data_IF_146450396900
#
_entry.id   IF_146450396900
#
_cell.length_a   1.000
_cell.length_b   1.000
_cell.length_c   1.000
_cell.angle_alpha   90.00
_cell.angle_beta   90.00
_cell.angle_gamma   90.00
#
_symmetry.space_group_name_H-M   'P 1'
#
loop_
_entity.id
_entity.type
_entity.pdbx_description
1 polymer ?
#
# COMPACT_ATOMS: atom_id res chain seq x y z
N UNK A 1 -24.64 -81.05 23.65
CA UNK A 1 -23.70 -81.83 22.82
C UNK A 1 -22.93 -81.38 22.26
N UNK A 2 -21.85 -81.42 22.52
CA UNK A 2 -20.68 -82.37 22.12
C UNK A 2 -19.53 -82.07 21.30
N UNK A 3 -18.21 -82.45 21.32
CA UNK A 3 -17.30 -82.46 21.86
C UNK A 3 -16.48 -82.09 21.52
N UNK A 4 -15.27 -81.92 21.67
CA UNK A 4 -13.96 -82.57 21.79
C UNK A 4 -12.75 -82.09 21.34
N UNK A 5 -12.04 -81.74 21.34
CA UNK A 5 -10.88 -82.09 21.97
C UNK A 5 -9.42 -82.43 21.19
N UNK A 6 -8.32 -82.33 21.51
CA UNK A 6 -7.10 -82.83 21.17
C UNK A 6 -5.91 -81.96 21.44
N UNK A 7 -5.12 -82.05 21.37
CA UNK A 7 -3.30 -81.65 22.17
C UNK A 7 -3.03 -81.91 21.09
N UNK A 8 -1.29 -81.51 21.13
CA UNK A 8 -0.09 -81.71 20.05
C UNK A 8 0.89 -80.95 20.54
N UNK A 9 1.43 -81.50 21.42
CA UNK A 9 3.19 -80.47 21.59
C UNK A 9 4.08 -81.15 21.01
N UNK A 10 4.90 -80.27 20.39
CA UNK A 10 5.70 -80.28 19.37
C UNK A 10 7.00 -79.19 19.11
N UNK A 11 7.97 -78.99 19.70
CA UNK A 11 9.50 -79.05 19.97
C UNK A 11 9.89 -77.35 19.21
N UNK A 12 10.69 -77.22 20.41
CA UNK A 12 11.39 -75.81 20.11
C UNK A 12 12.46 -76.42 18.76
N UNK A 13 12.71 -75.45 17.83
CA UNK A 13 13.81 -75.69 17.76
C UNK A 13 14.29 -73.88 17.30
N UNK A 14 15.60 -73.43 18.15
CA UNK A 14 16.81 -72.48 17.83
C UNK A 14 16.67 -72.17 16.91
N UNK A 15 16.59 -70.77 15.79
CA UNK A 15 17.51 -70.61 14.56
C UNK A 15 18.05 -69.33 15.07
N UNK A 16 19.42 -69.08 15.22
CA UNK A 16 20.10 -68.12 15.38
C UNK A 16 20.23 -66.88 14.05
N UNK A 17 19.52 -65.92 14.62
CA UNK A 17 19.54 -64.68 13.78
C UNK A 17 20.70 -63.95 13.77
N UNK A 18 21.16 -63.97 12.60
CA UNK A 18 22.58 -63.24 11.71
C UNK A 18 22.28 -62.37 11.38
N UNK A 19 22.13 -60.82 11.80
CA UNK A 19 22.03 -59.67 11.27
C UNK A 19 22.72 -59.23 10.26
N UNK A 20 22.19 -59.36 9.06
CA UNK A 20 22.49 -58.76 7.65
C UNK A 20 22.10 -57.22 7.46
N UNK A 21 24.01 -56.88 7.82
CA UNK A 21 23.80 -55.79 7.56
C UNK A 21 23.73 -55.17 5.98
N UNK A 22 22.60 -54.20 5.39
CA UNK A 22 22.15 -53.57 4.23
C UNK A 22 22.93 -52.65 4.34
N UNK A 23 23.71 -51.78 3.61
CA UNK A 23 23.67 -50.35 3.78
C UNK A 23 22.68 -49.76 3.03
N UNK A 24 21.70 -49.15 3.53
CA UNK A 24 20.69 -48.26 2.74
C UNK A 24 21.71 -47.23 2.20
N UNK A 25 21.52 -47.21 1.19
CA UNK A 25 21.75 -46.54 -0.16
C UNK A 25 20.71 -45.39 -0.12
N UNK A 26 20.65 -44.13 0.51
CA UNK A 26 19.78 -43.08 0.40
C UNK A 26 20.33 -42.25 -0.39
N UNK A 27 19.72 -43.09 -2.36
CA UNK A 27 19.68 -42.16 -2.64
C UNK A 27 18.91 -40.06 -2.49
N UNK A 28 19.74 -39.87 -2.13
CA UNK A 28 19.17 -37.88 -1.86
C UNK A 28 18.78 -37.60 -3.32
N UNK A 29 17.40 -38.15 -3.89
CA UNK A 29 17.36 -37.11 -5.48
C UNK A 29 16.65 -35.99 -4.56
N UNK A 30 17.57 -35.33 -4.06
CA UNK A 30 17.64 -33.79 -4.01
C UNK A 30 17.23 -33.37 -5.84
N UNK A 31 15.55 -33.26 -6.04
CA UNK A 31 15.44 -32.19 -7.18
C UNK A 31 15.53 -30.94 -7.04
N UNK A 32 16.20 -30.68 -7.39
CA UNK A 32 17.04 -28.88 -7.56
C UNK A 32 15.93 -28.06 -8.38
N UNK A 33 14.74 -28.17 -7.95
CA UNK A 33 13.81 -26.79 -7.59
C UNK A 33 14.46 -25.79 -6.55
N UNK A 34 15.73 -25.33 -7.00
CA UNK A 34 16.38 -23.99 -7.03
C UNK A 34 15.75 -23.14 -8.06
N UNK A 35 14.25 -22.74 -7.98
CA UNK A 35 13.89 -21.46 -8.24
C UNK A 35 14.91 -20.52 -7.96
N UNK A 36 15.60 -19.73 -9.20
CA UNK A 36 15.92 -18.62 -9.16
C UNK A 36 15.37 -17.59 -7.82
N UNK A 37 15.18 -17.19 -7.07
CA UNK A 37 15.42 -16.31 -6.09
C UNK A 37 16.02 -14.95 -6.91
N UNK A 38 15.08 -14.47 -7.82
CA UNK A 38 15.60 -13.27 -8.09
C UNK A 38 15.95 -12.15 -7.49
N UNK A 39 17.37 -12.11 -7.32
CA UNK A 39 17.78 -10.96 -6.19
C UNK A 39 16.59 -10.01 -6.28
N UNK A 40 16.27 -9.79 -5.20
CA UNK A 40 14.88 -8.31 -5.12
C UNK A 40 16.29 -7.31 -4.73
N UNK A 41 16.23 -6.32 -5.42
CA UNK A 41 17.53 -5.28 -5.47
C UNK A 41 17.27 -4.89 -3.54
N UNK A 42 18.36 -5.29 -3.43
CA UNK A 42 18.46 -5.26 -1.53
C UNK A 42 18.79 -3.83 -1.25
N UNK A 43 17.21 -2.97 -1.32
CA UNK A 43 17.32 -2.24 -0.77
C UNK A 43 17.11 -2.25 0.90
N UNK A 44 18.03 -1.34 1.40
CA UNK A 44 17.95 -1.94 2.85
C UNK A 44 16.58 -0.97 3.44
N UNK A 45 16.41 -1.36 4.63
CA UNK A 45 15.16 -0.88 5.56
C UNK A 45 14.29 0.72 4.97
N UNK A 46 13.72 0.27 5.09
CA UNK A 46 12.95 2.02 4.88
C UNK A 46 13.30 3.08 6.13
N UNK A 47 14.22 3.78 6.02
CA UNK A 47 14.69 5.04 7.32
C UNK A 47 14.37 6.44 7.04
N UNK A 48 14.21 6.77 8.10
CA UNK A 48 14.37 8.48 8.23
C UNK A 48 15.73 8.86 7.83
N UNK A 49 15.60 10.15 7.12
CA UNK A 49 17.07 11.10 6.52
C UNK A 49 17.59 10.85 7.43
N UNK A 50 18.86 11.00 7.61
CA UNK A 50 19.48 10.91 8.82
C UNK A 50 19.73 12.50 9.18
N UNK A 51 20.21 13.59 8.41
CA UNK A 51 20.32 15.09 8.20
C UNK A 51 19.24 15.54 8.83
N UNK A 52 17.94 15.20 8.10
CA UNK A 52 16.65 15.68 8.34
C UNK A 52 15.58 15.53 9.43
N UNK A 53 15.74 14.10 9.32
CA UNK A 53 14.53 13.62 10.36
C UNK A 53 13.36 13.33 9.07
N UNK A 54 13.46 13.45 8.30
CA UNK A 54 12.37 13.25 7.12
C UNK A 54 12.24 11.89 6.57
N UNK A 55 10.49 11.18 6.18
CA UNK A 55 10.60 10.52 5.51
C UNK A 55 9.30 10.46 4.46
N UNK A 56 9.88 10.60 3.23
CA UNK A 56 9.16 11.76 1.98
C UNK A 56 8.73 10.02 1.20
N UNK A 57 6.95 10.47 1.03
CA UNK A 57 5.97 9.64 -0.15
C UNK A 57 5.28 10.54 -1.07
N UNK A 58 5.76 10.40 -2.17
CA UNK A 58 5.27 10.28 -3.26
C UNK A 58 4.36 9.43 -3.95
N UNK A 59 3.06 10.03 -4.07
CA UNK A 59 1.49 8.69 -4.26
C UNK A 59 1.31 9.55 -5.46
N UNK A 60 0.94 8.27 -6.17
CA UNK A 60 0.65 8.06 -7.88
C UNK A 60 -0.67 7.56 -7.74
N UNK A 61 -1.76 8.02 -8.26
CA UNK A 61 -2.91 7.38 -8.25
C UNK A 61 -3.17 7.51 -10.26
N UNK A 62 -4.15 6.38 -10.78
CA UNK A 62 -4.99 6.67 -11.46
C UNK A 62 -3.81 6.78 -12.56
N UNK A 63 -2.88 6.22 -12.78
CA UNK A 63 -2.24 6.54 -14.30
C UNK A 63 -2.61 5.74 -15.07
N UNK A 64 -3.30 4.72 -15.31
CA UNK A 64 -4.00 4.31 -16.39
C UNK A 64 -2.98 3.95 -17.58
N UNK A 65 -1.92 3.28 -17.67
CA UNK A 65 -0.94 3.44 -18.52
C UNK A 65 -1.67 2.02 -19.56
N UNK A 66 -1.59 2.26 -20.43
CA UNK A 66 -1.23 0.86 -21.40
C UNK A 66 -0.27 0.79 -22.77
N UNK A 67 -0.49 1.12 -23.91
CA UNK A 67 0.77 1.11 -25.08
C UNK A 67 1.59 2.19 -25.16
N UNK A 68 1.94 2.88 -24.33
CA UNK A 68 2.99 3.69 -24.57
C UNK A 68 2.75 5.09 -25.55
N UNK A 69 3.72 4.62 -26.64
CA UNK A 69 3.37 5.50 -27.45
C UNK A 69 2.29 5.50 -28.74
N UNK A 70 1.52 4.77 -28.75
CA UNK A 70 -0.02 4.00 -29.67
C UNK A 70 -1.14 4.64 -28.66
N UNK A 71 -0.67 5.05 -27.16
CA UNK A 71 -2.09 5.11 -26.67
C UNK A 71 -2.07 6.64 -26.32
N UNK A 72 -3.34 7.27 -27.02
CA UNK A 72 -3.39 9.29 -26.96
C UNK A 72 -4.01 9.39 -25.65
N UNK A 73 -3.38 10.41 -25.23
CA UNK A 73 -3.87 11.41 -24.02
C UNK A 73 -5.82 11.41 -24.20
N UNK A 74 -6.30 11.69 -22.66
CA UNK A 74 -7.53 12.00 -22.84
C UNK A 74 -7.69 12.86 -22.10
N UNK A 75 -8.82 14.28 -22.53
CA UNK A 75 -9.17 15.21 -21.56
C UNK A 75 -8.11 16.02 -21.32
N UNK A 76 -7.72 16.58 -22.52
CA UNK A 76 -6.57 17.33 -22.59
C UNK A 76 -6.86 18.56 -23.56
N UNK A 77 -6.22 20.12 -23.24
CA UNK A 77 -6.55 20.91 -24.07
C UNK A 77 -6.33 20.94 -25.74
N UNK A 78 -6.85 21.32 -26.30
CA UNK A 78 -7.17 21.08 -28.01
C UNK A 78 -5.15 21.37 -28.28
N UNK A 79 -4.59 22.43 -27.26
CA UNK A 79 -3.35 22.64 -27.99
C UNK A 79 -2.33 21.49 -27.63
N UNK A 80 -2.76 20.73 -26.41
CA UNK A 80 -2.09 19.68 -26.24
C UNK A 80 -2.40 17.97 -27.18
N UNK A 81 -3.13 17.80 -27.45
CA UNK A 81 -3.37 17.17 -28.26
C UNK A 81 -2.47 16.06 -29.27
N UNK A 82 -2.21 17.09 -30.03
CA UNK A 82 -0.64 16.76 -30.71
C UNK A 82 0.02 15.99 -30.10
N UNK A 83 0.56 14.41 -30.52
CA UNK A 83 1.73 13.44 -29.84
C UNK A 83 1.42 13.74 -28.63
N UNK A 84 0.42 14.00 -27.62
CA UNK A 84 0.34 13.59 -26.28
C UNK A 84 0.10 12.10 -26.11
N UNK A 85 0.78 11.43 -25.58
CA UNK A 85 0.62 9.91 -25.04
C UNK A 85 0.63 9.53 -23.71
N UNK A 86 0.88 8.63 -23.18
CA UNK A 86 1.32 7.52 -21.87
C UNK A 86 2.56 8.15 -22.05
N UNK A 87 3.48 8.58 -22.68
CA UNK A 87 5.05 9.01 -22.31
C UNK A 87 5.02 10.19 -21.96
N UNK A 88 3.73 10.78 -21.45
CA UNK A 88 3.50 12.27 -21.17
C UNK A 88 3.15 11.95 -19.45
N UNK A 89 2.97 10.90 -19.43
CA UNK A 89 2.72 10.29 -18.04
C UNK A 89 4.55 9.87 -17.80
N UNK A 90 4.78 9.02 -18.41
CA UNK A 90 5.94 8.71 -18.02
C UNK A 90 7.39 9.77 -17.78
N UNK A 91 7.04 11.11 -18.53
CA UNK A 91 8.10 12.10 -18.44
C UNK A 91 7.42 12.95 -17.15
N UNK A 92 6.29 13.13 -16.70
CA UNK A 92 5.63 13.58 -15.11
C UNK A 92 6.06 12.70 -14.38
N UNK A 93 6.08 11.75 -14.18
CA UNK A 93 7.02 10.42 -12.97
C UNK A 93 8.39 11.37 -13.02
N UNK A 94 9.61 11.19 -13.89
CA UNK A 94 10.79 11.16 -13.88
C UNK A 94 10.61 12.81 -13.62
N UNK A 95 9.82 14.07 -13.91
CA UNK A 95 9.71 15.42 -13.20
C UNK A 95 9.48 15.29 -11.57
N UNK A 96 8.62 14.49 -11.36
CA UNK A 96 8.02 14.90 -9.76
C UNK A 96 8.92 13.83 -9.02
N UNK A 97 9.87 13.17 -9.34
CA UNK A 97 10.93 12.10 -8.63
C UNK A 97 12.17 12.67 -8.61
N UNK A 98 12.61 13.44 -9.78
CA UNK A 98 13.87 14.34 -9.59
C UNK A 98 13.50 15.26 -8.47
N UNK A 99 12.54 16.57 -8.59
CA UNK A 99 11.84 17.10 -7.46
C UNK A 99 11.37 16.88 -6.43
N UNK A 100 10.98 15.96 -6.29
CA UNK A 100 10.65 15.48 -4.69
C UNK A 100 11.93 14.22 -4.05
N UNK A 101 12.56 14.09 -5.01
CA UNK A 101 13.57 12.85 -3.95
C UNK A 101 12.83 11.97 -2.85
N UNK A 102 11.80 11.11 -3.33
CA UNK A 102 11.28 10.64 -2.78
C UNK A 102 11.89 9.54 -1.90
N UNK A 103 11.92 8.86 -0.47
CA UNK A 103 12.48 7.70 0.10
C UNK A 103 11.31 6.53 -0.02
N UNK A 104 10.02 7.01 -0.76
CA UNK A 104 9.31 5.54 -1.17
C UNK A 104 8.17 6.10 -2.25
N UNK A 105 8.29 5.67 -3.41
CA UNK A 105 6.80 5.68 -4.11
C UNK A 105 5.53 4.91 -3.71
N UNK A 106 4.91 5.20 -3.53
CA UNK A 106 3.29 4.82 -3.57
C UNK A 106 2.33 4.97 -4.55
N UNK A 107 1.83 3.51 -5.53
CA UNK A 107 1.19 3.44 -6.57
C UNK A 107 -0.08 3.16 -6.42
N UNK A 108 -1.23 3.77 -6.31
CA UNK A 108 -2.49 3.67 -5.43
C UNK A 108 -3.83 3.16 -6.42
N UNK A 109 -3.25 2.39 -7.50
CA UNK A 109 -4.27 1.62 -8.53
C UNK A 109 -4.67 2.28 -9.54
N UNK A 110 -5.26 1.71 -10.35
CA UNK A 110 -5.68 2.12 -11.97
C UNK A 110 -3.93 2.31 -12.47
N UNK A 111 -2.69 1.72 -12.23
CA UNK A 111 -1.88 1.95 -12.66
C UNK A 111 -1.60 1.43 -14.28
N UNK A 112 -1.80 0.65 -14.33
CA UNK A 112 -2.51 0.28 -15.64
C UNK A 112 -4.33 0.63 -16.61
N UNK A 113 -4.43 0.62 -17.51
CA UNK A 113 -5.75 0.48 -18.06
C UNK A 113 -5.68 -1.06 -18.89
N UNK A 114 -6.40 -2.32 -17.97
CA UNK A 114 -6.21 -3.33 -18.33
C UNK A 114 -7.13 -3.12 -20.02
N UNK A 115 -7.96 -2.74 -19.83
CA UNK A 115 -9.29 -3.36 -21.29
C UNK A 115 -8.38 -2.43 -22.64
N UNK A 116 -7.57 -1.15 -22.29
CA UNK A 116 -6.63 -0.57 -23.50
C UNK A 116 -5.45 -1.69 -23.62
N UNK A 117 -4.92 -2.06 -22.75
CA UNK A 117 -3.52 -2.98 -22.57
C UNK A 117 -3.41 -3.95 -23.71
N UNK A 118 -2.46 -3.82 -24.63
CA UNK A 118 -2.11 -5.27 -25.49
C UNK A 118 -1.50 -6.17 -24.65
N UNK A 119 -0.71 -6.25 -23.80
CA UNK A 119 -0.29 -7.10 -22.60
C UNK A 119 0.04 -6.65 -21.72
N UNK A 120 -0.97 -6.65 -20.67
CA UNK A 120 -0.79 -6.13 -19.16
C UNK A 120 0.51 -5.74 -18.77
N UNK A 121 0.87 -6.85 -18.81
CA UNK A 121 2.60 -6.99 -18.01
C UNK A 121 3.81 -5.79 -18.76
N UNK A 122 3.51 -6.20 -20.25
CA UNK A 122 4.40 -5.20 -20.54
C UNK A 122 4.31 -3.14 -20.24
N UNK A 123 2.65 -3.10 -20.36
CA UNK A 123 2.33 -1.95 -19.69
C UNK A 123 2.56 -1.76 -18.28
N UNK A 124 2.40 -2.27 -17.44
CA UNK A 124 2.99 -2.16 -16.13
C UNK A 124 4.00 -1.93 -15.95
N UNK A 125 5.27 -2.69 -16.74
CA UNK A 125 6.62 -2.56 -16.82
C UNK A 125 7.15 -0.99 -16.95
N UNK A 126 6.39 -0.47 -18.24
CA UNK A 126 6.52 0.67 -18.38
C UNK A 126 5.77 1.79 -17.75
N UNK A 127 4.64 1.43 -16.86
CA UNK A 127 4.49 2.71 -16.18
C UNK A 127 4.97 2.58 -14.44
N UNK A 128 6.08 1.60 -14.27
CA UNK A 128 6.59 1.24 -13.25
C UNK A 128 7.99 1.86 -13.58
N UNK A 129 8.55 1.88 -14.83
CA UNK A 129 10.01 1.86 -15.29
C UNK A 129 10.38 3.21 -14.63
N UNK A 130 9.89 4.27 -14.69
CA UNK A 130 10.64 5.60 -13.69
C UNK A 130 11.04 5.23 -12.51
N UNK A 131 10.37 4.79 -11.61
CA UNK A 131 10.78 4.08 -10.55
C UNK A 131 12.22 3.31 -10.32
N UNK A 132 12.00 2.04 -11.31
CA UNK A 132 12.73 1.33 -11.31
C UNK A 132 13.97 1.83 -11.61
N UNK A 133 14.47 2.75 -13.01
CA UNK A 133 15.49 3.38 -13.47
C UNK A 133 16.32 4.48 -12.48
N UNK A 134 14.83 5.28 -11.47
CA UNK A 134 15.83 6.12 -10.90
C UNK A 134 16.38 5.28 -9.40
N UNK A 135 16.00 3.73 -9.22
CA UNK A 135 16.45 2.85 -8.53
C UNK A 135 15.78 3.46 -6.75
N UNK A 136 14.11 4.22 -7.29
CA UNK A 136 13.41 4.20 -5.82
C UNK A 136 12.95 2.71 -5.14
N UNK A 137 12.93 2.69 -4.23
CA UNK A 137 12.10 1.82 -3.51
C UNK A 137 10.58 2.39 -4.22
N UNK A 138 9.48 1.44 -4.06
CA UNK A 138 8.38 1.80 -4.31
C UNK A 138 7.02 0.59 -3.83
N UNK A 139 6.32 0.49 -3.49
CA UNK A 139 4.58 0.22 -3.31
C UNK A 139 3.87 0.07 -4.20
N UNK A 140 2.64 -0.95 -4.48
CA UNK A 140 1.34 -0.84 -4.83
C UNK A 140 0.49 -1.55 -4.37
N UNK A 141 -0.88 -0.99 -4.31
CA UNK A 141 -2.29 -1.36 -4.61
C UNK A 141 -2.25 -1.69 -5.82
N UNK A 142 -3.65 -2.82 -6.06
CA UNK A 142 -4.41 -2.69 -7.00
C UNK A 142 -5.84 -1.77 -7.31
N UNK A 143 -6.02 -1.03 -8.44
CA UNK A 143 -7.44 -0.78 -8.69
C UNK A 143 -8.01 -1.25 -9.58
N UNK A 144 -8.68 -1.09 -10.25
CA UNK A 144 -10.41 -1.63 -10.81
C UNK A 144 -9.92 -2.45 -12.17
N UNK A 145 -8.96 -0.90 -12.44
CA UNK A 145 -8.85 -1.56 -14.10
C UNK A 145 -7.31 -1.80 -14.47
N UNK A 146 -6.86 -2.44 -13.41
CA UNK A 146 -5.48 -3.17 -13.37
C UNK A 146 -5.50 -4.51 -14.01
N UNK A 147 -6.85 -5.04 -13.57
CA UNK A 147 -6.83 -6.69 -14.15
C UNK A 147 -7.96 -7.11 -14.82
N UNK A 148 -8.24 -5.65 -15.37
CA UNK A 148 -9.63 -5.66 -16.85
C UNK A 148 -8.62 -6.40 -18.56
N UNK A 149 -7.78 -6.74 -18.08
CA UNK A 149 -6.51 -7.35 -19.31
C UNK A 149 -6.16 -8.78 -19.35
N UNK A 150 -4.77 -9.01 -19.93
CA UNK A 150 -4.45 -10.47 -19.67
C UNK A 150 -4.21 -10.86 -18.49
N UNK A 151 -3.89 -9.99 -17.38
CA UNK A 151 -3.84 -10.45 -16.27
C UNK A 151 -4.98 -10.54 -15.35
N UNK A 152 -5.01 -11.84 -14.34
CA UNK A 152 -5.68 -11.73 -13.38
C UNK A 152 -5.14 -10.72 -12.11
N UNK A 153 -5.90 -10.63 -11.37
CA UNK A 153 -6.06 -10.12 -10.78
C UNK A 153 -4.96 -10.08 -9.48
N UNK A 154 -4.97 -11.49 -9.30
CA UNK A 154 -4.20 -12.29 -8.37
C UNK A 154 -2.62 -11.75 -9.74
N UNK A 155 -2.26 -12.21 -11.01
CA UNK A 155 -1.53 -11.97 -12.09
C UNK A 155 -0.92 -10.83 -11.89
N UNK A 156 -1.71 -9.93 -11.49
CA UNK A 156 -1.15 -8.29 -11.85
C UNK A 156 -0.32 -7.89 -10.02
N UNK A 157 -1.17 -8.44 -9.09
CA UNK A 157 -0.22 -8.41 -7.61
C UNK A 157 1.19 -9.36 -7.88
N UNK A 158 1.23 -10.44 -8.39
CA UNK A 158 2.27 -11.65 -8.82
C UNK A 158 3.78 -10.86 -9.57
N UNK A 159 2.92 -10.02 -10.47
CA UNK A 159 3.68 -9.16 -11.00
C UNK A 159 4.36 -8.07 -10.70
N UNK A 160 3.53 -7.38 -9.75
CA UNK A 160 4.03 -6.29 -9.31
C UNK A 160 5.12 -6.29 -8.25
N UNK A 161 5.12 -7.98 -7.49
CA UNK A 161 5.87 -8.17 -6.63
C UNK A 161 7.35 -8.65 -7.12
N UNK A 162 6.84 -9.49 -8.46
CA UNK A 162 8.42 -10.06 -8.81
C UNK A 162 9.09 -8.60 -9.55
N UNK A 163 8.54 -7.73 -9.58
CA UNK A 163 9.19 -6.26 -9.87
C UNK A 163 10.63 -6.06 -9.25
N UNK A 164 11.48 -5.09 -10.12
CA UNK A 164 12.99 -4.62 -9.14
C UNK A 164 12.40 -4.16 -8.60
N UNK A 165 12.93 -3.49 -7.46
CA UNK A 165 12.50 -2.28 -6.22
C UNK A 165 11.11 -2.31 -5.96
N UNK A 166 10.41 -3.59 -6.38
CA UNK A 166 9.22 -3.58 -5.09
C UNK A 166 9.41 -3.53 -3.85
N UNK A 167 8.90 -3.28 -3.13
CA UNK A 167 8.20 -3.63 -1.97
C UNK A 167 6.63 -4.29 -1.64
N UNK A 168 6.14 -4.43 -2.58
CA UNK A 168 4.44 -4.74 -2.79
C UNK A 168 4.84 -6.67 -2.29
N UNK A 169 3.91 -7.03 -1.05
CA UNK A 169 3.78 -8.21 -1.42
C UNK A 169 2.21 -8.78 -1.22
N UNK A 170 2.39 -10.12 -1.19
CA UNK A 170 0.82 -10.51 -0.75
C UNK A 170 0.58 -10.52 0.47
N UNK A 171 -0.64 -10.99 0.40
CA UNK A 171 -1.51 -11.02 1.58
C UNK A 171 -0.29 -12.18 2.80
N UNK A 172 -0.11 -11.93 4.07
CA UNK A 172 0.32 -13.16 4.87
C UNK A 172 0.22 -14.51 4.77
N UNK A 173 1.48 -15.38 4.69
CA UNK A 173 0.96 -16.83 4.82
C UNK A 173 0.75 -17.23 5.82
N UNK A 174 -0.21 -18.31 5.71
CA UNK A 174 -1.18 -18.99 7.18
C UNK A 174 -2.65 -18.33 7.35
N UNK A 175 -2.88 -17.29 6.72
CA UNK A 175 -4.10 -16.42 6.86
C UNK A 175 -4.97 -16.48 6.14
N UNK A 176 -6.27 -16.66 5.55
CA UNK A 176 -7.44 -16.44 4.71
C UNK A 176 -7.44 -15.28 4.88
N UNK A 177 -7.25 -14.05 3.43
CA UNK A 177 -7.79 -12.60 3.74
C UNK A 177 -8.08 -13.04 1.94
N UNK A 178 -8.92 -11.89 2.04
CA UNK A 178 -9.86 -11.62 0.73
C UNK A 178 -9.03 -10.58 0.09
N UNK A 179 -8.81 -10.57 -1.07
CA UNK A 179 -8.01 -10.19 -2.14
C UNK A 179 -6.36 -10.46 -2.45
N UNK A 180 -5.97 -9.42 -2.82
CA UNK A 180 -4.54 -9.64 -3.19
C UNK A 180 -3.61 -8.49 -2.77
N UNK A 181 -2.69 -8.68 -1.81
CA UNK A 181 -1.65 -7.74 -1.67
C UNK A 181 -2.18 -6.85 0.08
N UNK A 182 -2.77 -7.41 0.79
CA UNK A 182 -2.98 -7.04 1.95
C UNK A 182 -1.97 -7.11 2.82
N UNK A 183 -1.04 -5.49 3.02
CA UNK A 183 0.71 -6.16 3.50
C UNK A 183 0.65 -4.68 4.32
N UNK A 184 1.76 -4.82 5.26
CA UNK A 184 2.59 -3.59 5.84
C UNK A 184 4.24 -3.27 5.43
N UNK A 185 4.22 -2.10 5.49
CA UNK A 185 5.89 -1.74 5.68
C UNK A 185 6.03 -0.61 6.76
N UNK A 186 7.08 -1.05 7.45
CA UNK A 186 7.55 -0.73 8.64
C UNK A 186 8.78 0.36 8.18
N UNK A 187 8.42 1.43 8.96
CA UNK A 187 9.73 2.38 8.35
C UNK A 187 10.56 3.38 9.66
N UNK A 188 11.81 2.30 9.76
CA UNK A 188 12.66 2.74 10.67
C UNK A 188 13.27 4.16 11.44
N UNK A 189 13.73 4.30 12.38
CA UNK A 189 13.91 5.75 12.62
C UNK A 189 15.37 6.05 12.04
N UNK A 190 15.78 7.11 12.58
CA UNK A 190 17.49 7.83 11.81
C UNK A 190 18.26 6.46 12.22
N UNK A 191 19.45 6.15 11.36
CA UNK A 191 20.48 5.54 10.87
C UNK A 191 21.49 5.47 12.32
N UNK A 192 21.81 4.62 13.19
CA UNK A 192 22.68 5.44 14.30
C UNK A 192 22.42 5.66 15.52
N UNK A 193 21.15 5.95 15.85
CA UNK A 193 20.35 6.57 16.86
C UNK A 193 19.67 5.23 17.49
N UNK A 194 19.24 5.49 18.97
CA UNK A 194 18.33 4.96 19.72
C UNK A 194 16.92 4.49 18.76
N UNK A 195 16.58 5.12 17.82
CA UNK A 195 15.12 4.75 16.80
C UNK A 195 15.67 3.79 15.49
N UNK A 196 16.98 3.79 15.64
CA UNK A 196 17.53 2.93 14.06
C UNK A 196 16.56 1.55 13.57
N UNK A 197 16.48 0.73 15.14
CA UNK A 197 15.95 -0.41 14.72
C UNK A 197 14.15 -0.57 14.78
N UNK A 198 14.15 0.77 15.36
CA UNK A 198 12.38 1.22 15.94
C UNK A 198 11.73 1.34 14.64
N UNK A 199 10.39 0.86 14.84
CA UNK A 199 9.44 0.92 13.43
C UNK A 199 8.48 2.50 13.96
N UNK A 200 8.83 3.47 13.40
CA UNK A 200 8.67 4.71 13.84
C UNK A 200 7.51 5.22 13.12
N UNK A 201 7.10 4.72 12.06
CA UNK A 201 6.39 5.57 11.51
C UNK A 201 5.60 4.05 10.47
N UNK A 202 4.41 3.49 10.10
CA UNK A 202 3.65 1.96 10.25
C UNK A 202 2.69 2.68 8.54
N UNK A 203 2.86 1.72 7.68
CA UNK A 203 2.30 2.19 6.32
C UNK A 203 1.41 0.72 6.27
N UNK A 204 0.07 1.11 5.87
CA UNK A 204 -0.68 -0.37 5.57
C UNK A 204 -1.27 -0.30 4.04
N UNK A 205 -1.31 -1.05 3.18
CA UNK A 205 -1.32 -1.63 1.61
C UNK A 205 -2.87 -2.55 2.04
N UNK A 206 -3.68 -2.12 1.33
CA UNK A 206 -5.58 -2.84 1.61
C UNK A 206 -5.59 -3.35 -0.16
N UNK A 207 -6.05 -4.03 -0.47
CA UNK A 207 -6.56 -4.28 -1.55
C UNK A 207 -8.56 -4.18 -1.45
N UNK A 208 -8.49 -2.90 -2.01
CA UNK A 208 -10.02 -2.49 -1.44
C UNK A 208 -11.45 -3.11 -2.92
N UNK A 209 -10.28 -4.21 -3.50
CA UNK A 209 -11.49 -4.44 -4.74
C UNK A 209 -11.55 -4.09 -5.74
N UNK A 210 -12.33 -4.61 -6.59
CA UNK A 210 -13.14 -4.34 -8.26
C UNK A 210 -14.95 -3.98 -7.78
N UNK A 211 -15.34 -4.44 -8.60
CA UNK A 211 -16.64 -4.17 -8.95
C UNK A 211 -16.72 -5.54 -8.07
N UNK A 212 -18.86 -5.18 -7.55
CA UNK A 212 -19.12 -5.79 -6.63
C UNK A 212 -19.32 -7.78 -7.05
N UNK A 213 -18.91 -8.16 -6.70
CA UNK A 213 -19.08 -10.16 -7.26
C UNK A 213 -20.20 -10.66 -6.30
N UNK A 214 -20.95 -9.33 -5.52
CA UNK A 214 -22.86 -10.18 -5.62
C UNK A 214 -23.44 -9.70 -6.40
N UNK A 215 -24.60 -10.79 -6.87
CA UNK A 215 -25.45 -10.43 -8.32
C UNK A 215 -26.56 -9.54 -7.65
N UNK A 216 -26.76 -9.22 -6.64
CA UNK A 216 -27.93 -8.10 -6.03
C UNK A 216 -27.13 -6.94 -5.83
N UNK A 217 -25.85 -6.58 -5.47
CA UNK A 217 -24.96 -5.52 -5.57
C UNK A 217 -24.64 -4.78 -6.62
N UNK A 218 -24.71 -3.83 -7.53
CA UNK A 218 -24.19 -3.09 -8.40
C UNK A 218 -23.12 -2.77 -8.20
N UNK A 219 -22.18 -1.74 -8.47
CA UNK A 219 -21.42 -0.90 -8.45
C UNK A 219 -19.94 -1.75 -7.69
N UNK A 220 -19.23 -1.26 -6.77
CA UNK A 220 -17.50 -1.79 -6.36
C UNK A 220 -18.01 -2.53 -5.40
N UNK A 221 -17.22 -3.25 -5.34
CA UNK A 221 -17.04 -3.94 -4.34
C UNK A 221 -16.35 -3.60 -2.44
N UNK A 222 -15.88 -3.87 -1.63
CA UNK A 222 -15.39 -3.10 -0.16
C UNK A 222 -14.43 -4.29 0.30
N UNK A 223 -13.95 -3.61 1.00
CA UNK A 223 -13.06 -4.30 2.32
C UNK A 223 -13.59 -5.29 3.14
N UNK A 224 -13.21 -6.48 2.89
CA UNK A 224 -13.86 -7.64 3.87
C UNK A 224 -13.93 -7.53 5.09
N UNK A 225 -14.21 -8.07 5.81
CA UNK A 225 -14.21 -8.20 7.24
C UNK A 225 -13.00 -9.47 7.85
N UNK A 226 -12.48 -9.87 6.70
CA UNK A 226 -10.73 -10.94 7.02
C UNK A 226 -9.86 -9.57 6.53
N UNK A 227 -10.09 -8.96 6.01
CA UNK A 227 -8.85 -7.99 5.67
C UNK A 227 -9.07 -6.68 7.12
N UNK A 228 -9.79 -6.51 7.74
CA UNK A 228 -10.50 -5.60 8.60
C UNK A 228 -9.52 -6.40 9.99
N UNK A 229 -10.00 -7.56 10.18
CA UNK A 229 -9.47 -8.82 11.17
C UNK A 229 -7.61 -8.44 11.25
N UNK A 230 -7.51 -8.97 10.33
CA UNK A 230 -5.87 -9.08 9.66
C UNK A 230 -4.89 -7.15 10.41
N UNK A 231 -5.92 -6.28 9.53
CA UNK A 231 -5.36 -4.88 9.71
C UNK A 231 -5.24 -5.04 10.79
N UNK A 232 -6.86 -4.75 11.91
CA UNK A 232 -6.77 -4.11 13.55
C UNK A 232 -5.34 -5.35 14.25
N UNK A 233 -5.07 -6.19 14.03
CA UNK A 233 -4.51 -7.19 14.84
C UNK A 233 -3.06 -7.09 14.08
N UNK A 234 -2.46 -6.43 13.02
CA UNK A 234 -1.14 -6.10 12.26
C UNK A 234 -0.96 -4.56 13.44
N UNK A 235 -2.14 -4.01 13.01
CA UNK A 235 -1.83 -2.45 13.66
C UNK A 235 -1.81 -3.16 15.34
N UNK A 236 -2.12 -3.84 16.02
CA UNK A 236 -2.07 -3.34 17.68
C UNK A 236 -1.26 -4.37 17.62
N UNK A 237 -0.38 -4.94 17.44
CA UNK A 237 0.76 -5.94 17.36
C UNK A 237 1.76 -5.08 16.91
N UNK A 238 2.12 -4.25 16.12
CA UNK A 238 2.81 -2.92 16.00
C UNK A 238 2.84 -2.08 16.63
N UNK A 239 2.05 -1.94 17.63
CA UNK A 239 1.65 -0.25 18.43
C UNK A 239 2.46 -1.34 19.71
N UNK A 240 2.53 -2.54 20.02
CA UNK A 240 2.54 -3.37 21.11
C UNK A 240 4.27 -3.42 21.37
N UNK A 241 4.30 -3.94 19.97
CA UNK A 241 6.08 -3.71 19.62
C UNK A 241 6.96 -2.18 19.85
N UNK A 242 6.11 -1.19 19.26
CA UNK A 242 6.58 0.02 19.74
C UNK A 242 6.28 0.60 20.91
N UNK A 243 5.79 0.34 21.69
CA UNK A 243 5.52 0.87 22.96
C UNK A 243 6.20 0.24 24.29
N UNK A 244 6.38 -1.30 23.59
CA UNK A 244 7.72 -1.99 24.69
C UNK A 244 8.80 -1.79 24.52
N UNK A 245 8.99 -1.16 23.20
CA UNK A 245 11.03 -1.09 22.69
C UNK A 245 10.80 0.46 23.13
N UNK A 246 9.46 1.27 23.45
CA UNK A 246 10.22 3.21 23.78
C UNK A 246 9.10 3.15 25.18
N UNK A 247 9.48 2.37 25.92
CA UNK A 247 8.75 3.03 27.33
C UNK A 247 8.59 4.51 27.46
N UNK A 248 9.18 5.74 27.34
CA UNK A 248 9.07 6.73 27.41
C UNK A 248 8.41 7.84 26.28
N UNK A 249 7.93 6.62 25.19
CA UNK A 249 6.43 7.43 24.43
C UNK A 249 5.24 7.27 24.73
N UNK A 250 4.30 8.33 24.61
CA UNK A 250 2.87 8.46 25.08
C UNK A 250 2.18 7.73 24.29
N UNK A 251 2.51 7.71 23.17
CA UNK A 251 1.54 7.45 22.21
C UNK A 251 1.74 6.33 20.71
N UNK A 252 1.38 5.58 20.34
CA UNK A 252 2.23 4.68 19.38
C UNK A 252 2.93 5.31 18.29
N UNK A 253 3.69 4.48 16.88
CA UNK A 253 3.75 4.88 16.11
C UNK A 253 2.87 5.70 15.19
N UNK A 254 2.31 6.34 14.70
CA UNK A 254 1.49 6.57 13.57
C UNK A 254 1.36 5.53 12.38
N UNK A 255 0.24 5.25 12.24
CA UNK A 255 -0.09 4.55 11.23
C UNK A 255 -0.49 5.52 9.43
N UNK A 256 -0.37 5.53 8.40
CA UNK A 256 -0.74 5.95 6.67
C UNK A 256 -1.48 4.79 6.20
N UNK A 257 -2.38 4.45 5.98
CA UNK A 257 -3.14 3.52 4.71
C UNK A 257 -3.46 3.86 3.25
N UNK A 258 -3.22 3.09 2.92
CA UNK A 258 -3.39 2.86 0.97
C UNK A 258 -4.39 2.08 0.61
N UNK A 259 -4.81 2.44 0.00
CA UNK A 259 -6.71 1.77 -1.08
C UNK A 259 -6.17 2.64 -2.23
N UNK A 260 -7.17 1.86 -2.88
CA UNK A 260 -7.72 2.45 -4.32
C UNK A 260 -8.99 3.37 -4.34
N UNK A 261 -9.98 2.08 -3.90
CA UNK A 261 -11.99 2.78 -4.15
C UNK A 261 -11.86 3.22 -2.83
N UNK A 262 -12.51 4.53 -2.89
CA UNK A 262 -13.03 5.33 -1.19
C UNK A 262 -13.41 4.53 -0.77
N UNK A 263 -13.49 4.66 0.89
CA UNK A 263 -14.85 4.46 1.65
C UNK A 263 -15.96 5.36 1.37
N UNK A 264 -17.07 5.48 1.74
CA UNK A 264 -18.50 5.73 1.72
C UNK A 264 -18.38 7.72 2.71
N UNK A 265 -17.25 7.52 3.75
CA UNK A 265 -16.83 8.34 4.75
C UNK A 265 -16.48 9.34 3.78
N UNK A 266 -16.06 9.27 2.62
CA UNK A 266 -15.33 10.60 1.63
C UNK A 266 -16.69 11.42 1.34
N UNK A 267 -17.94 10.82 1.26
CA UNK A 267 -18.86 11.81 1.01
C UNK A 267 -19.48 12.72 2.11
N UNK A 268 -18.35 12.16 3.52
CA UNK A 268 -18.92 13.25 4.16
C UNK A 268 -18.14 14.71 4.61
N UNK A 269 -17.59 14.98 3.30
CA UNK A 269 -17.42 16.11 3.03
C UNK A 269 -17.57 17.37 2.31
N UNK A 270 -17.52 18.47 2.24
CA UNK A 270 -18.41 19.97 2.13
C UNK A 270 -17.27 20.75 1.53
N UNK A 271 -17.45 21.65 0.68
CA UNK A 271 -16.71 22.93 0.28
C UNK A 271 -15.74 23.91 2.07
N UNK A 272 -16.27 23.52 3.40
CA UNK A 272 -16.02 23.90 4.39
C UNK A 272 -15.24 23.38 5.02
N UNK A 273 -14.57 21.68 5.07
CA UNK A 273 -14.19 21.06 5.34
C UNK A 273 -13.24 20.11 5.07
N UNK A 274 -12.44 20.64 4.02
CA UNK A 274 -11.51 20.18 2.99
C UNK A 274 -10.56 20.96 2.37
N UNK A 275 -9.47 20.25 2.25
CA UNK A 275 -8.41 21.70 1.72
C UNK A 275 -8.41 20.90 -0.05
N UNK A 276 -8.31 21.67 -1.12
CA UNK A 276 -8.17 20.50 -2.43
C UNK A 276 -9.65 20.65 -3.26
N UNK A 277 -9.67 20.21 -4.07
CA UNK A 277 -10.81 20.07 -5.41
C UNK A 277 -11.52 18.77 -4.39
N UNK A 278 -12.94 18.82 -4.85
CA UNK A 278 -14.02 18.03 -5.38
C UNK A 278 -14.65 18.50 -6.53
N UNK A 279 -14.67 18.13 -7.57
CA UNK A 279 -14.84 18.02 -8.78
C UNK A 279 -16.41 16.73 -9.59
N UNK A 280 -16.22 15.71 -8.55
CA UNK A 280 -17.02 14.79 -8.93
C UNK A 280 -17.71 14.40 -7.64
N UNK A 281 -18.70 13.55 -7.99
CA UNK A 281 -19.01 12.58 -7.05
C UNK A 281 -18.23 11.33 -6.53
N UNK A 282 -18.12 10.82 -5.07
CA UNK A 282 -17.42 10.11 -4.70
C UNK A 282 -18.24 8.61 -4.76
N UNK A 283 -16.82 7.97 -5.62
CA UNK A 283 -17.52 6.39 -6.51
C UNK A 283 -16.74 5.68 -5.26
N UNK A 284 -17.80 5.43 -4.39
CA UNK A 284 -17.16 4.49 -3.12
C UNK A 284 -17.72 3.04 -2.94
N UNK A 285 -16.85 2.60 -2.37
CA UNK A 285 -17.47 0.68 -2.14
C UNK A 285 -19.20 1.27 -2.07
N UNK A 286 -20.15 0.18 -2.46
CA UNK A 286 -21.22 0.06 -2.55
C UNK A 286 -22.03 -0.41 -1.36
N UNK A 287 -21.26 -0.72 -0.66
CA UNK A 287 -21.75 -1.34 1.65
C UNK A 287 -20.39 -0.40 1.75
N UNK A 288 -20.87 -0.30 3.11
CA UNK A 288 -20.06 0.28 3.92
C UNK A 288 -19.75 -0.92 5.07
N UNK A 289 -18.73 -1.35 4.83
CA UNK A 289 -18.61 -2.56 5.65
C UNK A 289 -17.74 -2.12 7.06
N UNK A 290 -17.74 -0.72 7.30
CA UNK A 290 -17.46 -0.58 9.05
C UNK A 290 -15.58 -0.10 8.79
N UNK A 291 -14.59 -0.15 7.62
CA UNK A 291 -13.35 -0.30 7.85
C UNK A 291 -13.08 1.48 7.81
N UNK A 292 -13.93 1.75 8.38
CA UNK A 292 -13.50 3.72 8.78
C UNK A 292 -13.45 3.50 10.14
N UNK A 293 -14.68 2.69 11.35
CA UNK A 293 -14.47 2.47 12.14
C UNK A 293 -13.66 1.82 12.71
N UNK A 294 -12.98 0.69 11.86
CA UNK A 294 -12.04 -0.13 12.13
C UNK A 294 -9.94 0.88 11.85
N UNK A 295 -10.49 1.60 11.08
CA UNK A 295 -9.22 2.70 11.51
C UNK A 295 -9.28 3.45 12.72
N UNK A 296 -10.07 4.17 12.96
CA UNK A 296 -10.63 4.83 14.35
C UNK A 296 -10.42 4.01 15.79
N UNK A 297 -10.83 2.73 15.71
CA UNK A 297 -10.97 1.62 16.85
C UNK A 297 -9.14 1.58 17.12
N UNK A 298 -8.25 1.52 15.91
CA UNK A 298 -6.66 0.70 15.67
C UNK A 298 -6.13 2.08 16.49
N UNK A 299 -6.73 3.29 16.43
CA UNK A 299 -6.18 4.45 16.93
C UNK A 299 -4.60 4.69 16.83
N UNK A 300 -4.10 4.18 15.47
CA UNK A 300 -2.44 4.59 15.39
C UNK A 300 -2.81 5.44 14.13
N UNK A 301 -3.78 5.42 12.66
CA UNK A 301 -4.35 6.09 11.63
C UNK A 301 -4.27 7.31 11.88
N UNK A 302 -3.28 8.42 10.77
CA UNK A 302 -3.45 9.77 11.04
C UNK A 302 -3.82 9.60 9.43
N UNK A 303 -3.96 8.87 9.09
CA UNK A 303 -4.11 9.59 7.18
C UNK A 303 -4.45 8.07 6.48
N UNK A 304 -5.77 8.22 5.30
CA UNK A 304 -5.73 7.35 4.58
C UNK A 304 -5.92 7.96 2.95
N UNK A 305 -5.18 7.30 2.61
CA UNK A 305 -5.16 7.86 0.65
C UNK A 305 -5.17 6.60 -0.32
N UNK A 306 -6.29 7.47 -0.81
CA UNK A 306 -7.02 6.54 -1.83
C UNK A 306 -6.88 7.17 -3.71
N UNK A 307 -6.98 6.79 -4.62
CA UNK A 307 -7.45 7.04 -6.26
C UNK A 307 -8.49 6.99 -6.50
N UNK A 308 -8.54 6.83 -7.72
CA UNK A 308 -10.29 5.72 -8.00
C UNK A 308 -10.88 7.36 -8.87
N UNK A 309 -11.35 8.36 -7.95
CA UNK A 309 -12.20 9.59 -8.75
C UNK A 309 -10.63 10.72 -9.01
N UNK A 310 -10.81 10.62 -10.73
CA UNK A 310 -9.49 11.37 -11.12
C UNK A 310 -9.70 13.08 -10.80
N UNK A 311 -10.84 13.18 -10.67
CA UNK A 311 -11.23 15.05 -10.66
C UNK A 311 -10.98 15.22 -9.25
N UNK A 312 -11.19 14.66 -8.30
CA UNK A 312 -10.88 14.82 -6.76
C UNK A 312 -9.50 14.96 -6.47
N UNK A 313 -9.03 15.49 -5.36
CA UNK A 313 -7.87 15.89 -5.13
C UNK A 313 -7.59 16.52 -3.59
N UNK A 314 -8.80 16.39 -2.52
CA UNK A 314 -8.76 16.80 -1.64
C UNK A 314 -8.37 15.98 -0.26
N UNK A 315 -8.19 16.27 0.65
CA UNK A 315 -8.27 15.98 2.13
C UNK A 315 -9.22 16.73 3.08
N UNK A 316 -9.95 15.70 3.68
CA UNK A 316 -10.71 16.34 4.76
C UNK A 316 -10.56 15.39 6.01
N UNK A 317 -10.91 16.30 7.41
CA UNK A 317 -10.43 15.44 8.45
C UNK A 317 -11.80 14.95 9.19
N UNK A 318 -11.73 13.73 9.04
CA UNK A 318 -12.86 12.83 9.61
C UNK A 318 -12.56 12.44 11.49
N UNK A 319 -13.57 12.25 12.43
CA UNK A 319 -13.01 11.64 13.59
C UNK A 319 -11.23 11.58 13.53
N UNK A 320 -10.55 12.41 13.89
CA UNK A 320 -9.09 12.40 13.64
C UNK A 320 -8.03 11.77 12.30
N UNK A 321 -8.71 11.08 11.86
CA UNK A 321 -8.36 10.55 10.53
C UNK A 321 -8.54 11.60 9.80
N UNK A 322 -7.40 12.21 8.80
CA UNK A 322 -7.54 12.78 7.04
C UNK A 322 -7.87 11.47 6.14
N UNK A 323 -8.71 11.64 5.26
CA UNK A 323 -8.89 10.92 4.11
C UNK A 323 -8.37 11.70 3.19
N UNK A 324 -7.56 11.56 2.15
CA UNK A 324 -7.04 12.21 1.51
C UNK A 324 -7.47 11.28 -0.05
N UNK A 325 -8.13 12.09 -1.52
CA UNK A 325 -7.12 11.97 -2.89
C UNK A 325 -6.13 12.18 -3.74
N UNK A 326 -5.50 11.34 -3.98
CA UNK A 326 -4.20 11.71 -5.37
C UNK A 326 -4.65 13.07 -5.83
N UNK A 327 -5.64 12.88 -6.69
CA UNK A 327 -5.89 13.42 -7.97
C UNK A 327 -5.42 12.34 -9.20
N UNK A 328 -5.92 12.20 -10.09
CA UNK A 328 -5.24 11.82 -11.50
C UNK A 328 -4.07 11.94 -11.89
N UNK A 329 -3.12 11.41 -11.84
CA UNK A 329 -1.87 11.09 -12.21
C UNK A 329 -1.88 10.95 -14.05
N UNK A 330 -1.99 9.75 -14.70
CA UNK A 330 -2.04 9.59 -15.59
C UNK A 330 -3.14 10.37 -16.66
N UNK A 331 -2.11 10.46 -18.29
CA UNK A 331 -3.11 11.35 -19.43
C UNK A 331 -3.77 10.50 -20.46
N UNK A 332 -3.79 8.99 -20.18
CA UNK A 332 -4.54 8.12 -20.69
C UNK A 332 -5.91 7.47 -19.90
N UNK A 333 -5.81 8.21 -18.32
CA UNK A 333 -6.94 8.33 -17.63
C UNK A 333 -7.80 9.73 -17.84
N UNK A 334 -9.16 9.14 -17.69
CA UNK A 334 -10.24 10.50 -17.78
C UNK A 334 -10.02 11.62 -17.03
N UNK A 335 -10.35 12.94 -17.04
CA UNK A 335 -9.61 14.27 -16.24
C UNK A 335 -10.88 15.25 -16.72
N UNK A 336 -10.36 16.56 -16.95
CA UNK A 336 -10.83 17.84 -16.80
C UNK A 336 -9.54 18.69 -17.83
N UNK A 337 -10.11 19.32 -18.72
CA UNK A 337 -8.85 19.85 -19.46
C UNK A 337 -8.83 21.54 -19.01
N UNK A 338 -7.45 21.36 -18.88
CA UNK A 338 -7.24 22.63 -18.30
C UNK A 338 -6.54 22.66 -16.61
N UNK A 339 -7.73 21.29 -16.06
CA UNK A 339 -6.99 20.71 -14.87
C UNK A 339 -5.43 19.98 -14.90
N UNK A 340 -4.39 20.50 -14.33
CA UNK A 340 -3.19 19.44 -14.66
C UNK A 340 -3.39 18.27 -13.66
N UNK A 341 -3.06 17.30 -14.31
CA UNK A 341 -2.03 16.29 -13.80
C UNK A 341 -1.75 16.49 -12.38
N UNK A 342 -1.68 15.17 -11.76
CA UNK A 342 -0.89 15.49 -10.14
C UNK A 342 -0.42 14.41 -9.61
N UNK A 343 0.50 14.76 -8.81
CA UNK A 343 0.68 13.94 -7.62
C UNK A 343 0.82 14.02 -6.61
N UNK A 344 0.75 13.45 -5.15
CA UNK A 344 0.38 13.77 -3.52
C UNK A 344 1.86 13.54 -3.17
N UNK A 345 2.36 14.63 -2.17
CA UNK A 345 3.46 14.25 -1.81
C UNK A 345 2.85 14.27 -0.11
N UNK A 346 4.00 13.32 0.67
CA UNK A 346 3.57 13.17 2.47
C UNK A 346 4.91 13.14 2.88
N UNK A 347 4.84 14.32 3.58
CA UNK A 347 6.31 14.32 4.43
C UNK A 347 5.79 13.93 5.82
N UNK A 348 6.63 12.74 6.83
CA UNK A 348 6.31 12.65 7.67
C UNK A 348 8.34 13.36 8.18
N UNK A 349 8.05 14.09 8.99
CA UNK A 349 9.00 14.65 9.96
C UNK A 349 8.91 14.01 11.69
N UNK A 350 10.60 13.37 12.37
CA UNK A 350 10.66 13.15 13.32
C UNK A 350 10.59 14.17 14.26
N UNK A 351 10.49 14.28 15.55
CA UNK A 351 11.28 15.38 16.57
C UNK A 351 12.41 15.15 17.14
N UNK A 352 13.28 16.43 17.13
CA UNK A 352 14.25 16.89 17.46
C UNK A 352 14.29 17.09 18.66
N UNK A 353 14.93 16.41 19.77
CA UNK A 353 15.17 17.28 21.00
C UNK A 353 16.48 18.19 21.01
N UNK A 354 16.12 19.22 22.15
CA UNK A 354 17.11 20.31 22.26
C UNK A 354 18.70 19.47 22.20
N UNK A 355 18.99 18.30 22.64
CA UNK A 355 19.60 17.84 22.55
C UNK A 355 20.61 17.20 21.75
N UNK A 356 20.15 17.45 20.54
CA UNK A 356 20.41 16.73 19.47
C UNK A 356 19.34 15.36 18.84
N UNK A 357 19.37 14.66 19.61
CA UNK A 357 18.51 13.26 19.64
C UNK A 357 16.87 13.08 18.63
N UNK A 358 17.04 12.02 17.72
CA UNK A 358 15.64 11.74 17.24
C UNK A 358 15.02 10.90 18.21
N UNK A 359 13.50 11.58 17.98
CA UNK A 359 12.36 10.80 18.89
C UNK A 359 11.36 10.58 17.69
N UNK A 360 10.10 9.96 18.41
CA UNK A 360 9.25 9.55 17.24
C UNK A 360 8.43 10.40 16.57
N UNK A 361 7.69 10.26 15.36
CA UNK A 361 7.50 11.15 14.49
C UNK A 361 6.44 12.54 15.10
N UNK A 362 6.84 13.91 14.91
CA UNK A 362 6.47 14.90 15.36
C UNK A 362 4.90 15.43 14.63
N UNK A 363 5.22 15.36 13.22
CA UNK A 363 4.42 15.96 12.13
C UNK A 363 3.87 15.06 10.98
N UNK A 364 2.96 14.89 10.53
CA UNK A 364 2.55 14.47 9.04
C UNK A 364 2.41 15.47 8.13
N UNK A 365 2.73 16.05 6.96
CA UNK A 365 2.60 17.31 6.10
C UNK A 365 2.34 16.88 4.70
N UNK A 366 1.57 17.87 3.84
CA UNK A 366 0.98 16.84 2.25
C UNK A 366 0.92 18.20 1.62
N UNK A 367 1.19 17.93 0.01
CA UNK A 367 1.44 18.89 -0.70
C UNK A 367 1.01 18.01 -1.87
N UNK A 368 0.77 18.69 -2.93
CA UNK A 368 0.47 18.16 -4.99
C UNK A 368 1.32 19.03 -5.62
N UNK A 369 2.08 17.96 -6.23
CA UNK A 369 2.78 19.05 -7.33
C UNK A 369 1.78 18.49 -8.85
N UNK A 370 1.46 19.98 -9.38
CA UNK A 370 0.77 19.70 -10.88
C UNK A 370 2.23 19.65 -11.87
N UNK A 371 1.69 18.93 -12.98
CA UNK A 371 1.78 18.84 -14.35
C UNK A 371 1.79 19.85 -14.78
N UNK A 372 2.51 21.18 -14.53
CA UNK A 372 2.58 22.58 -15.43
C UNK A 372 4.47 22.83 -15.73
N UNK A 373 4.21 23.61 -16.57
CA UNK A 373 6.20 24.59 -16.68
C UNK A 373 6.98 24.56 -15.82
N UNK A 374 6.36 24.66 -14.39
CA UNK A 374 7.29 24.67 -12.82
C UNK A 374 6.72 23.90 -11.76
N UNK A 375 6.44 23.04 -12.19
CA UNK A 375 5.75 21.62 -11.27
C UNK A 375 5.58 22.35 -10.04
N UNK A 376 4.17 22.84 -10.30
CA UNK A 376 3.76 23.99 -9.29
C UNK A 376 3.57 23.09 -7.92
N UNK A 377 3.75 24.05 -6.40
CA UNK A 377 3.22 23.41 -5.26
C UNK A 377 2.09 24.02 -5.14
N UNK A 378 1.54 22.95 -4.63
CA UNK A 378 -0.53 23.53 -4.41
C UNK A 378 -0.88 22.99 -3.09
N UNK A 379 -1.52 23.84 -2.06
CA UNK A 379 -2.62 23.03 -1.13
C UNK A 379 -1.68 21.74 -0.18
N UNK A 380 -0.37 22.89 0.18
CA UNK A 380 0.16 22.31 1.20
C UNK A 380 -0.70 22.41 3.08
N UNK A 381 -0.72 21.68 3.62
CA UNK A 381 -1.40 21.56 5.02
C UNK A 381 -0.67 20.41 6.15
N UNK A 382 -1.06 20.78 7.13
CA UNK A 382 -0.64 19.71 8.08
C UNK A 382 -1.48 18.86 8.80
N UNK A 383 -1.36 17.26 8.12
CA UNK A 383 -2.44 16.60 8.07
C UNK A 383 -2.47 15.99 9.66
N UNK A 384 -1.51 16.42 10.39
CA UNK A 384 -0.92 15.65 11.83
C UNK A 384 0.14 16.13 12.59
N UNK A 385 -0.35 16.49 13.98
CA UNK A 385 1.36 16.86 15.09
C UNK A 385 1.29 16.48 16.00
N UNK A 386 1.92 15.98 16.63
CA UNK A 386 1.26 15.32 17.96
C UNK A 386 1.54 15.82 19.08
N UNK A 387 0.56 15.98 19.94
CA UNK A 387 -0.15 16.84 20.87
C UNK A 387 -0.75 17.70 20.30
N UNK A 388 -1.54 17.85 19.31
CA UNK A 388 -2.72 18.83 18.63
C UNK A 388 -4.11 18.13 18.83
N UNK A 389 -3.83 17.05 19.46
CA UNK A 389 -5.28 16.25 19.95
C UNK A 389 -6.11 16.52 21.59
N UNK A 390 -5.35 17.15 22.30
CA UNK A 390 -5.65 17.69 23.82
C UNK A 390 -6.29 19.02 24.18
N UNK A 391 -6.57 19.82 23.33
CA UNK A 391 -7.57 21.08 23.33
C UNK A 391 -8.84 21.02 23.58
N UNK A 392 -9.56 20.22 24.08
CA UNK A 392 -10.91 20.42 24.59
C UNK A 392 -11.04 21.63 24.79
N UNK A 393 -11.33 22.74 24.23
CA UNK A 393 -12.44 23.76 24.80
C UNK A 393 -13.05 23.74 26.24
N UNK A 394 -12.56 23.71 27.60
CA UNK A 394 -13.06 23.91 28.70
C UNK A 394 -14.35 24.83 28.27
N UNK A 395 -15.88 24.67 27.82
CA UNK A 395 -16.56 25.62 27.81
C UNK A 395 -16.49 26.71 29.46
N UNK A 396 -16.34 27.61 29.76
CA UNK A 396 -16.12 28.99 30.49
C UNK A 396 -17.49 28.83 30.91
N UNK A 397 -17.93 28.43 31.84
CA UNK A 397 -19.45 28.57 32.56
C UNK A 397 -20.60 28.87 32.58
N UNK A 398 -21.25 27.59 32.60
CA UNK A 398 -22.77 27.75 33.24
C UNK A 398 -22.45 27.87 34.54
N UNK A 399 -23.03 29.38 34.83
CA UNK A 399 -23.76 29.59 35.97
C UNK A 399 -25.54 29.68 35.99
#
# INVERSE_FOLDING_TARGET
MGGGGGGGLGRRRHFAYLPLLLPLLLLAVAGAAAGKEKEKGAFGKLRFRRESGTFKVVQVADMHYADGRSTACEDVLPSQVAGCTDLNTTAFLYRVFRAEEPDLVVFTGDNIYGANSTDAAKSMDAAIAPAIDMKLPWAAVIGNHDQEGTLSREGVMRHLVGMKNSLSSFNPEGIEIDGYGNYNLEVSGVEGTPMDEKSVLNLYFLDSGDYSTVPSINGYGWIKASQQVWFQQTSSSLQAKYMNENPKQKEPAPGLVFFHIPLPEFSSFTAANFTGVKQEGISSASINSGFFASMVEAGDVRAAFVGHDHINDFCGKLNGIQLCYAGGFGYHAYGKAGWSRRARVVSVQLEKTDNGEWRGVKSIKTWKRLDDKHLSTIDSEVLWNRGSNGRRRKNPGGS
#
